data_IF_305627546077
#
_entry.id   IF_305627546077
#
_cell.length_a   1.000
_cell.length_b   1.000
_cell.length_c   1.000
_cell.angle_alpha   90.00
_cell.angle_beta   90.00
_cell.angle_gamma   90.00
#
_symmetry.space_group_name_H-M   'P 1'
#
loop_
_entity.id
_entity.type
_entity.pdbx_description
1 polymer ?
#
# COMPACT_ATOMS: atom_id res chain seq x y z
N UNK A 1 6.77 3.18 14.68
CA UNK A 1 7.16 4.05 13.50
C UNK A 1 7.00 5.63 13.46
N UNK A 2 5.81 6.37 14.27
CA UNK A 2 6.16 7.76 14.46
C UNK A 2 7.19 8.47 15.04
N UNK A 3 8.08 7.64 16.46
CA UNK A 3 9.48 8.03 16.96
C UNK A 3 10.24 8.36 15.96
N UNK A 4 10.37 7.26 15.14
CA UNK A 4 11.13 7.40 13.22
C UNK A 4 11.32 8.49 13.08
N UNK A 5 10.12 8.66 12.68
CA UNK A 5 9.88 9.46 11.59
C UNK A 5 10.22 11.28 12.47
N UNK A 6 9.63 11.52 13.78
CA UNK A 6 10.72 12.14 14.47
C UNK A 6 11.73 12.34 14.59
N UNK A 7 12.64 11.62 14.71
CA UNK A 7 13.80 11.37 14.88
C UNK A 7 14.68 12.05 13.67
N UNK A 8 14.22 11.36 12.50
CA UNK A 8 14.92 11.67 10.81
C UNK A 8 14.52 13.12 11.19
N UNK A 9 13.26 13.72 11.69
CA UNK A 9 13.08 15.17 11.42
C UNK A 9 13.95 16.16 12.23
N UNK A 10 14.08 15.75 13.46
CA UNK A 10 15.17 16.25 14.42
C UNK A 10 16.49 16.21 14.11
N UNK A 11 16.58 14.91 13.48
CA UNK A 11 18.36 14.98 12.43
C UNK A 11 18.24 15.41 11.08
N UNK A 12 17.50 16.57 10.82
CA UNK A 12 17.49 17.43 9.51
C UNK A 12 16.83 16.46 8.64
N UNK A 13 16.20 15.76 8.57
CA UNK A 13 15.17 15.12 7.53
C UNK A 13 13.84 15.92 7.30
N UNK A 14 13.32 15.96 6.45
CA UNK A 14 12.36 16.75 5.38
C UNK A 14 11.57 16.02 4.67
N UNK A 15 11.01 16.85 3.36
CA UNK A 15 10.30 15.94 2.29
C UNK A 15 11.38 15.11 1.73
N UNK A 16 11.95 14.04 1.73
CA UNK A 16 12.56 13.07 1.43
C UNK A 16 12.16 12.65 0.23
N UNK A 17 10.94 12.51 -0.52
CA UNK A 17 10.31 11.94 -1.47
C UNK A 17 11.02 11.50 -2.84
N UNK A 18 11.78 12.18 -3.09
CA UNK A 18 12.60 12.32 -4.09
C UNK A 18 13.97 12.15 -4.18
N UNK A 19 15.11 11.28 -4.50
CA UNK A 19 16.64 10.64 -4.22
C UNK A 19 17.74 11.62 -3.82
N UNK A 20 17.17 13.18 -4.64
CA UNK A 20 18.45 13.59 -4.45
C UNK A 20 18.06 14.36 -2.65
N UNK A 21 17.46 14.21 -2.13
CA UNK A 21 17.37 14.62 -1.02
C UNK A 21 17.07 13.36 -0.05
N UNK A 22 17.11 12.44 0.33
CA UNK A 22 16.93 10.96 0.47
C UNK A 22 18.10 10.55 0.87
N UNK A 23 18.58 10.02 2.38
CA UNK A 23 19.56 9.51 3.09
C UNK A 23 19.31 8.27 3.86
N UNK A 24 19.73 7.49 3.16
CA UNK A 24 19.32 6.33 3.94
C UNK A 24 20.46 6.21 5.21
N UNK A 25 21.39 6.76 5.10
CA UNK A 25 22.17 6.38 6.69
C UNK A 25 21.39 7.39 7.94
N UNK A 26 20.88 8.10 6.98
CA UNK A 26 19.79 9.06 8.40
C UNK A 26 19.03 8.45 8.78
N UNK A 27 18.06 7.54 8.04
CA UNK A 27 16.98 6.50 8.13
C UNK A 27 17.20 5.49 9.00
N UNK A 28 17.94 4.54 8.89
CA UNK A 28 18.71 3.56 9.71
C UNK A 28 19.67 3.91 10.74
N UNK A 29 19.73 5.22 11.17
CA UNK A 29 20.55 5.48 12.44
C UNK A 29 18.51 5.83 13.11
N UNK A 30 17.74 6.59 12.75
CA UNK A 30 16.64 6.68 13.59
C UNK A 30 16.04 5.39 13.72
N UNK A 31 15.76 4.16 13.18
CA UNK A 31 15.67 3.01 13.14
C UNK A 31 16.25 2.37 14.14
N UNK A 32 17.65 2.16 13.89
CA UNK A 32 18.45 1.86 15.31
C UNK A 32 18.14 2.68 16.33
N UNK A 33 18.02 3.55 16.49
CA UNK A 33 17.58 4.84 17.78
C UNK A 33 16.58 4.22 18.88
N UNK A 34 15.41 4.00 17.61
CA UNK A 34 14.26 4.01 18.33
C UNK A 34 14.10 2.14 18.36
N UNK A 35 14.95 1.56 18.52
CA UNK A 35 15.13 0.28 18.58
C UNK A 35 13.27 -0.67 17.68
N UNK A 36 13.46 0.03 16.36
CA UNK A 36 12.49 -0.81 15.65
C UNK A 36 13.33 -1.56 14.21
N UNK A 37 13.19 -2.70 13.92
CA UNK A 37 13.37 -3.47 12.86
C UNK A 37 13.02 -2.62 11.12
N UNK A 38 13.76 -2.18 10.22
CA UNK A 38 13.07 -1.52 9.18
C UNK A 38 12.55 -2.65 8.45
N UNK A 39 13.08 -4.19 8.85
CA UNK A 39 13.28 -5.25 7.63
C UNK A 39 11.83 -5.71 7.81
N UNK A 40 11.18 -5.65 8.90
CA UNK A 40 9.85 -6.11 9.52
C UNK A 40 9.00 -5.20 8.84
N UNK A 41 8.90 -3.97 8.44
CA UNK A 41 8.06 -3.20 7.58
C UNK A 41 8.28 -3.33 5.95
N UNK A 42 9.76 -3.61 5.73
CA UNK A 42 9.58 -3.57 4.34
C UNK A 42 9.62 -5.00 3.58
N UNK A 43 9.48 -5.77 4.38
CA UNK A 43 10.53 -7.25 3.52
C UNK A 43 9.37 -8.63 3.90
N UNK A 44 8.62 -8.23 5.02
CA UNK A 44 7.30 -9.52 5.55
C UNK A 44 6.48 -9.83 4.55
N UNK A 45 6.17 -11.05 4.25
CA UNK A 45 4.88 -11.16 3.60
C UNK A 45 3.35 -10.51 4.94
N UNK A 46 2.53 -10.03 4.58
CA UNK A 46 1.30 -9.78 5.08
C UNK A 46 0.54 -10.46 4.77
N UNK A 47 -0.60 -11.02 5.49
CA UNK A 47 -1.43 -11.55 5.85
C UNK A 47 -2.92 -11.38 5.49
N UNK A 48 -3.27 -12.41 4.77
CA UNK A 48 -5.08 -12.14 4.71
C UNK A 48 -6.06 -11.55 5.18
N UNK A 49 -5.36 -11.68 6.15
CA UNK A 49 -6.67 -11.65 7.98
C UNK A 49 -5.67 -10.16 8.64
N UNK A 50 -5.19 -9.83 8.31
CA UNK A 50 -4.22 -8.77 8.73
C UNK A 50 -4.85 -7.28 8.52
N UNK A 51 -5.27 -6.63 8.95
CA UNK A 51 -5.71 -4.78 9.01
C UNK A 51 -4.18 -4.38 8.57
N UNK A 52 -4.62 -3.91 7.43
CA UNK A 52 -3.19 -3.39 6.52
C UNK A 52 -3.38 -1.58 6.76
N UNK A 53 -2.18 -1.13 6.90
CA UNK A 53 -2.53 0.61 7.19
C UNK A 53 -2.99 1.58 6.12
N UNK A 54 -3.74 1.11 4.92
CA UNK A 54 -4.25 1.27 4.24
C UNK A 54 -5.45 1.12 3.80
N UNK A 55 -5.78 -0.19 4.60
CA UNK A 55 -7.00 -0.08 5.03
C UNK A 55 -8.28 0.80 5.62
N UNK A 56 -7.71 1.50 6.08
CA UNK A 56 -8.82 2.77 6.33
C UNK A 56 -9.05 3.96 5.31
N UNK A 57 -8.55 3.53 3.70
CA UNK A 57 -8.73 3.84 3.04
C UNK A 57 -10.32 3.74 1.97
N UNK A 58 -10.83 3.78 1.87
CA UNK A 58 -12.35 3.47 1.44
C UNK A 58 -11.87 4.23 -0.54
N UNK A 59 -11.99 3.56 -1.45
CA UNK A 59 -12.27 4.17 -2.96
C UNK A 59 -13.32 3.21 -3.65
N UNK A 60 -14.54 2.80 -3.03
CA UNK A 60 -15.67 1.99 -3.39
C UNK A 60 -15.10 0.60 -4.17
N UNK A 61 -13.83 0.15 -3.71
CA UNK A 61 -13.32 -1.05 -4.37
C UNK A 61 -13.41 -2.06 -2.58
N UNK A 62 -13.91 -3.06 -3.31
CA UNK A 62 -13.84 -4.35 -1.99
C UNK A 62 -12.73 -4.77 -1.84
N UNK A 63 -12.77 -5.49 -0.73
CA UNK A 63 -11.34 -6.10 -0.31
C UNK A 63 -11.66 -7.56 -0.81
N UNK A 64 -12.43 -8.12 -0.89
CA UNK A 64 -12.61 -9.06 -2.01
C UNK A 64 -12.08 -9.24 -3.50
N UNK A 65 -11.81 -8.15 -4.01
CA UNK A 65 -11.61 -8.31 -5.42
C UNK A 65 -9.90 -8.08 -5.32
N UNK A 66 -9.37 -7.47 -4.05
CA UNK A 66 -7.74 -6.90 -3.90
C UNK A 66 -7.27 -8.24 -3.45
N UNK A 67 -8.00 -9.55 -2.80
CA UNK A 67 -7.25 -10.60 -2.43
C UNK A 67 -7.46 -11.28 -3.46
N UNK A 68 -8.32 -11.68 -4.66
CA UNK A 68 -8.56 -12.17 -6.05
C UNK A 68 -7.27 -12.27 -6.97
N UNK A 69 -6.90 -10.82 -6.96
CA UNK A 69 -6.74 -10.21 -7.55
C UNK A 69 -4.52 -10.48 -7.59
N UNK A 70 -4.69 -10.28 -6.22
CA UNK A 70 -3.41 -10.66 -5.23
C UNK A 70 -3.13 -11.82 -5.40
N UNK A 71 -3.42 -13.26 -5.42
CA UNK A 71 -3.23 -14.64 -5.89
C UNK A 71 -3.07 -14.94 -7.10
N UNK A 72 -3.76 -14.19 -7.93
CA UNK A 72 -3.63 -14.14 -9.55
C UNK A 72 -2.48 -13.66 -10.19
N UNK A 73 -1.88 -12.59 -9.08
CA UNK A 73 -0.69 -11.63 -9.07
C UNK A 73 0.41 -12.74 -9.18
N UNK A 74 -0.06 -13.34 -7.56
CA UNK A 74 1.32 -14.64 -7.54
C UNK A 74 1.34 -15.55 -8.29
N UNK A 75 0.31 -15.98 -8.90
CA UNK A 75 0.22 -17.05 -10.11
C UNK A 75 0.52 -16.48 -11.57
N UNK A 76 0.84 -15.63 -11.27
CA UNK A 76 1.67 -14.73 -12.76
C UNK A 76 0.47 -14.83 -13.84
N UNK A 77 -1.00 -14.83 -13.56
CA UNK A 77 -1.84 -14.63 -14.10
C UNK A 77 -2.41 -13.36 -14.41
N UNK A 78 -3.17 -13.23 -15.21
CA UNK A 78 -3.57 -11.75 -15.58
C UNK A 78 -5.24 -11.70 -15.59
N UNK A 79 -5.74 -10.58 -15.08
CA UNK A 79 -7.04 -10.22 -15.01
C UNK A 79 -7.96 -9.73 -16.20
N UNK A 80 -8.71 -10.46 -16.91
CA UNK A 80 -9.24 -9.56 -18.19
C UNK A 80 -9.93 -8.26 -17.80
N UNK A 81 -9.97 -7.73 -19.33
CA UNK A 81 -10.55 -6.27 -19.07
C UNK A 81 -11.66 -6.64 -18.95
N UNK A 82 -12.19 -5.40 -18.18
CA UNK A 82 -13.45 -5.20 -17.60
C UNK A 82 -14.51 -4.83 -18.34
N UNK A 83 -14.24 -4.33 -19.42
CA UNK A 83 -15.39 -3.84 -20.34
C UNK A 83 -16.13 -5.65 -21.31
N UNK A 84 -14.95 -6.66 -21.19
CA UNK A 84 -15.03 -8.09 -21.78
C UNK A 84 -16.12 -8.57 -20.55
N UNK A 85 -15.18 -8.47 -18.96
CA UNK A 85 -15.82 -8.96 -17.91
C UNK A 85 -15.46 -8.82 -16.85
N UNK A 86 -16.80 -7.89 -16.06
CA UNK A 86 -16.58 -6.97 -15.26
C UNK A 86 -15.78 -7.94 -14.27
N UNK A 87 -14.72 -6.96 -13.31
CA UNK A 87 -14.17 -8.12 -12.51
C UNK A 87 -14.63 -8.08 -10.99
N UNK A 88 -16.09 -7.34 -10.75
CA UNK A 88 -17.06 -6.89 -9.69
C UNK A 88 -16.19 -6.13 -9.02
N UNK A 89 -15.55 -5.05 -8.95
CA UNK A 89 -14.33 -4.19 -7.80
C UNK A 89 -15.22 -3.64 -6.91
N UNK A 90 -16.76 -3.31 -7.43
CA UNK A 90 -17.96 -2.62 -6.43
C UNK A 90 -17.95 -0.93 -7.05
N UNK A 91 -17.09 -0.33 -7.92
CA UNK A 91 -16.89 0.89 -8.45
C UNK A 91 -18.19 1.19 -8.93
N UNK A 92 -19.11 0.29 -9.30
CA UNK A 92 -20.83 0.62 -10.13
C UNK A 92 -21.24 1.14 -9.02
N UNK A 93 -21.53 0.47 -7.93
CA UNK A 93 -22.25 1.23 -7.35
C UNK A 93 -22.05 2.75 -6.42
N UNK A 94 -20.65 3.41 -7.06
CA UNK A 94 -20.14 4.77 -6.54
C UNK A 94 -21.33 5.23 -7.51
N UNK A 95 -21.90 5.23 -8.94
CA UNK A 95 -22.57 5.67 -9.61
C UNK A 95 -23.90 5.91 -9.23
N UNK A 96 -24.44 6.94 -9.64
CA UNK A 96 -26.15 7.38 -9.58
C UNK A 96 -26.84 7.05 -11.11
N UNK A 97 -26.33 6.08 -11.74
CA UNK A 97 -26.41 5.04 -13.30
C UNK A 97 -25.71 5.35 -14.26
N UNK A 98 -26.36 4.71 -14.97
CA UNK A 98 -25.65 4.00 -16.28
C UNK A 98 -24.82 2.71 -16.40
N UNK A 99 -23.80 2.83 -17.11
CA UNK A 99 -23.20 1.21 -17.27
C UNK A 99 -21.16 1.76 -16.67
N UNK A 100 -20.94 1.06 -16.09
CA UNK A 100 -19.48 1.18 -16.06
C UNK A 100 -18.57 0.63 -16.87
N UNK A 101 -17.67 1.49 -17.17
CA UNK A 101 -16.94 1.02 -18.60
C UNK A 101 -15.16 0.62 -18.46
N UNK A 102 -15.39 0.48 -17.41
CA UNK A 102 -14.09 -0.13 -16.70
C UNK A 102 -13.37 0.43 -15.97
#
# INVERSE_FOLDING_TARGET
MGRVIEAVWKNGGRLEAWSEYFSFPRWMRAFSDCGLDPAFYATRERGEEEVLPWSRIDMGVSRDILLRERHRAYHAQLSPDCRAACSACGAAGLMEGGRCDG
#
